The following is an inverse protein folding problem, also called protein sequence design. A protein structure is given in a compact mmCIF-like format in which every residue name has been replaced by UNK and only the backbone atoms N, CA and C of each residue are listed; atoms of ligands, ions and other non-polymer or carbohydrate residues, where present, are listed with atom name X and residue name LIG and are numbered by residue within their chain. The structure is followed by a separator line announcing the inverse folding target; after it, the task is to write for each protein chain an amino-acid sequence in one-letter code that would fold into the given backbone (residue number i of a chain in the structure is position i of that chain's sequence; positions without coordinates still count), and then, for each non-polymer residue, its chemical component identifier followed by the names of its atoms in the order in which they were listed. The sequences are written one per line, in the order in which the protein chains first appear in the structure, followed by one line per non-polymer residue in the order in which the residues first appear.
data_IF_806126821079
#
_entry.id   IF_806126821079
#
_cell.length_a   1.000
_cell.length_b   1.000
_cell.length_c   1.000
_cell.angle_alpha   90.00
_cell.angle_beta   90.00
_cell.angle_gamma   90.00
#
_symmetry.space_group_name_H-M   'P 1'
#
loop_
_entity.id
_entity.type
_entity.pdbx_description
1 polymer ?
#
# COMPACT_ATOMS: atom_id res chain seq x y z
N UNK A 1 -24.00 -4.86 1.65
CA UNK A 1 -23.35 -6.18 0.50
C UNK A 1 -22.06 -6.37 0.62
N UNK A 2 -21.72 -7.54 0.94
CA UNK A 2 -20.08 -8.14 0.83
C UNK A 2 -19.46 -7.62 -0.41
N UNK A 3 -20.09 -7.67 -1.20
CA UNK A 3 -19.38 -7.61 -3.22
C UNK A 3 -19.23 -5.70 -2.88
N UNK A 4 -20.25 -4.98 -2.37
CA UNK A 4 -20.28 -3.45 -2.50
C UNK A 4 -19.03 -3.53 -1.33
N UNK A 5 -18.63 -3.80 -0.27
CA UNK A 5 -17.57 -3.22 0.24
C UNK A 5 -16.77 -3.46 -0.05
N UNK A 6 -16.15 -4.56 -0.97
CA UNK A 6 -14.95 -4.91 -1.23
C UNK A 6 -14.87 -4.19 -2.57
N UNK A 7 -15.71 -3.66 -3.42
CA UNK A 7 -15.56 -2.40 -4.36
C UNK A 7 -15.18 -1.94 -4.06
N UNK A 8 -15.71 -1.20 -3.04
CA UNK A 8 -15.49 0.31 -2.60
C UNK A 8 -13.83 0.20 -2.21
N UNK A 9 -13.34 -0.81 -1.33
CA UNK A 9 -12.06 -1.08 -0.76
C UNK A 9 -11.54 -0.88 -1.51
N UNK A 10 -11.32 -1.59 -2.74
CA UNK A 10 -10.48 -1.89 -4.17
C UNK A 10 -10.27 -1.02 -4.41
N UNK A 11 -11.62 0.58 -4.72
CA UNK A 11 -10.96 1.92 -5.08
C UNK A 11 -10.32 2.46 -4.50
N UNK A 12 -10.60 2.63 -3.03
CA UNK A 12 -9.58 3.38 -2.19
C UNK A 12 -7.82 2.20 -1.94
N UNK A 13 -8.25 1.19 -2.22
CA UNK A 13 -6.50 0.54 -2.52
C UNK A 13 -5.87 0.76 -4.08
N UNK A 14 -6.71 1.50 -5.20
CA UNK A 14 -6.47 1.66 -6.21
C UNK A 14 -5.79 2.86 -5.84
N UNK A 15 -6.83 3.87 -5.05
CA UNK A 15 -6.40 5.63 -5.04
C UNK A 15 -4.61 5.36 -4.10
N UNK A 16 -4.88 4.47 -3.13
CA UNK A 16 -3.57 4.31 -2.50
C UNK A 16 -2.24 4.42 -3.13
N UNK A 17 -2.49 3.23 -4.40
CA UNK A 17 -1.66 3.39 -5.05
C UNK A 17 -1.31 4.16 -5.83
N UNK A 18 -2.18 4.93 -6.52
CA UNK A 18 -1.96 6.11 -7.60
C UNK A 18 -1.19 7.06 -6.49
N UNK A 19 -1.61 7.33 -5.28
CA UNK A 19 -1.43 8.31 -4.57
C UNK A 19 0.49 7.79 -4.26
N UNK A 20 0.73 6.58 -3.75
CA UNK A 20 2.35 6.51 -3.81
C UNK A 20 3.09 6.76 -5.00
N UNK A 21 2.61 6.83 -6.36
CA UNK A 21 3.27 7.20 -7.37
C UNK A 21 3.10 8.49 -7.75
N UNK A 22 2.64 9.21 -7.30
CA UNK A 22 1.91 10.65 -7.83
C UNK A 22 2.75 11.34 -6.50
N UNK A 23 3.36 10.65 -5.43
CA UNK A 23 4.02 11.53 -4.09
C UNK A 23 2.83 12.57 -3.97
N UNK A 24 1.93 11.82 -3.70
CA UNK A 24 0.42 12.57 -3.29
C UNK A 24 0.49 12.41 -1.90
N UNK A 25 1.02 13.04 -0.56
CA UNK A 25 1.18 13.02 0.49
C UNK A 25 -0.63 13.28 1.22
N UNK A 26 -0.84 14.38 0.81
CA UNK A 26 -2.26 14.72 1.32
C UNK A 26 -3.23 13.85 1.51
N UNK A 27 -3.10 13.05 -0.48
CA UNK A 27 -4.18 12.12 -0.52
C UNK A 27 -3.93 11.37 0.62
N UNK A 28 -2.70 10.58 0.99
CA UNK A 28 -2.49 9.39 1.62
C UNK A 28 -2.55 9.56 3.02
N UNK A 29 -2.46 11.09 3.56
CA UNK A 29 -2.87 11.41 4.75
C UNK A 29 -4.35 10.92 4.96
N UNK A 30 -4.92 11.32 4.03
CA UNK A 30 -6.26 11.17 4.68
C UNK A 30 -6.78 9.77 4.21
N UNK A 31 -6.03 8.44 3.81
CA UNK A 31 -6.11 6.76 3.58
C UNK A 31 -5.71 6.29 4.53
N UNK A 32 -4.58 6.78 5.23
CA UNK A 32 -3.62 5.86 6.19
C UNK A 32 -4.25 6.11 7.69
N UNK A 33 -4.28 5.03 8.48
CA UNK A 33 -4.60 5.02 9.79
C UNK A 33 -3.14 5.56 10.17
N UNK A 34 -3.49 6.54 11.64
CA UNK A 34 -2.78 7.12 12.39
C UNK A 34 -1.27 5.29 12.91
N UNK A 35 -1.96 4.61 12.92
CA UNK A 35 -1.51 3.26 13.54
C UNK A 35 -0.80 2.58 12.54
N UNK A 36 -0.72 2.68 11.45
CA UNK A 36 -0.25 2.39 9.97
C UNK A 36 1.06 1.35 10.70
N UNK A 37 1.38 0.24 10.22
CA UNK A 37 2.33 -0.33 9.99
C UNK A 37 2.81 -0.66 8.27
N UNK A 38 4.04 -0.12 7.89
CA UNK A 38 4.55 -0.51 6.91
C UNK A 38 5.48 -1.37 6.49
N UNK A 39 5.71 -2.55 6.26
CA UNK A 39 6.89 -3.29 6.61
C UNK A 39 7.19 -3.43 5.01
N UNK A 40 8.63 -2.96 4.77
CA UNK A 40 9.09 -2.93 3.56
C UNK A 40 9.51 -4.43 3.08
N UNK A 41 10.10 -4.91 1.98
CA UNK A 41 10.71 -6.25 1.43
C UNK A 41 11.67 -6.78 2.36
N UNK A 42 12.66 -5.34 2.49
CA UNK A 42 13.97 -5.56 3.01
C UNK A 42 13.68 -5.52 4.82
N UNK A 43 12.51 -5.85 4.88
CA UNK A 43 12.32 -5.86 6.60
C UNK A 43 12.17 -3.94 6.79
N UNK A 44 12.61 -3.43 6.59
CA UNK A 44 12.39 -2.07 7.36
C UNK A 44 11.02 -1.77 7.56
N UNK A 45 10.52 -0.90 8.61
CA UNK A 45 9.58 -0.62 8.96
C UNK A 45 9.14 0.64 8.92
N UNK A 46 8.01 1.69 8.36
CA UNK A 46 7.72 2.98 8.25
C UNK A 46 6.08 2.74 9.27
N UNK A 47 6.41 4.01 10.38
CA UNK A 47 4.99 4.28 10.67
C UNK A 47 4.20 5.44 9.70
N UNK A 48 3.08 5.90 9.94
CA UNK A 48 2.35 6.73 9.07
C UNK A 48 3.05 8.11 8.80
N UNK A 49 3.97 8.29 9.92
CA UNK A 49 4.68 9.74 9.71
C UNK A 49 5.51 9.37 9.53
N UNK A 50 6.36 8.22 9.57
CA UNK A 50 7.60 8.72 8.61
C UNK A 50 7.22 8.21 7.04
N UNK A 51 6.66 6.95 6.96
CA UNK A 51 5.98 6.66 5.39
C UNK A 51 5.74 8.15 4.69
N UNK A 52 5.23 8.69 5.46
CA UNK A 52 4.45 10.10 4.46
C UNK A 52 5.47 10.99 4.57
N UNK A 53 6.44 11.02 5.14
CA UNK A 53 7.43 12.12 5.41
C UNK A 53 8.93 10.74 4.01
N UNK A 54 8.71 9.98 3.91
CA UNK A 54 9.50 8.97 2.40
C UNK A 54 8.59 9.44 1.70
N UNK A 55 7.88 9.42 1.18
CA UNK A 55 7.00 10.07 0.13
C UNK A 55 6.70 11.20 -0.40
N UNK A 56 6.95 12.18 0.47
CA UNK A 56 6.91 13.50 -0.13
C UNK A 56 8.88 13.90 -0.11
N UNK A 57 9.68 13.45 0.85
CA UNK A 57 10.61 14.22 0.93
C UNK A 57 11.90 12.89 0.76
N UNK A 58 11.85 11.57 0.16
CA UNK A 58 12.63 10.41 0.48
C UNK A 58 13.46 10.40 -0.86
N UNK A 59 14.34 9.97 -0.84
CA UNK A 59 15.24 9.28 -2.08
C UNK A 59 14.65 8.48 -2.76
N UNK A 60 14.01 7.28 -1.96
CA UNK A 60 13.01 6.51 -3.18
C UNK A 60 11.79 6.72 -4.01
N UNK A 61 11.27 6.50 -5.01
CA UNK A 61 9.93 7.27 -5.38
C UNK A 61 9.26 5.87 -5.61
N UNK A 62 8.19 5.32 -5.67
CA UNK A 62 7.60 4.81 -6.58
C UNK A 62 7.41 5.13 -7.91
N UNK A 63 7.53 4.43 -8.42
CA UNK A 63 7.35 4.53 -10.01
C UNK A 63 5.82 4.19 -10.40
N UNK A 64 5.68 3.05 -10.25
CA UNK A 64 5.24 2.05 -10.84
C UNK A 64 4.85 0.93 -9.49
N UNK A 65 3.69 0.57 -9.56
CA UNK A 65 3.31 -0.77 -9.06
C UNK A 65 2.23 -1.63 -9.87
N UNK A 66 2.28 -2.88 -10.49
CA UNK A 66 1.91 -3.44 -11.22
C UNK A 66 1.29 -4.76 -10.39
N UNK A 67 -0.22 -4.91 -10.19
CA UNK A 67 -0.46 -6.23 -9.51
C UNK A 67 -0.76 -7.47 -10.63
N UNK A 68 -0.54 -8.61 -9.74
CA UNK A 68 -1.47 -10.00 -10.38
C UNK A 68 -1.69 -10.85 -9.26
N UNK A 69 -2.31 -11.86 -9.32
CA UNK A 69 -2.71 -13.04 -9.12
C UNK A 69 -3.10 -12.53 -7.54
N UNK A 70 -3.86 -11.31 -7.59
CA UNK A 70 -4.41 -10.84 -6.55
C UNK A 70 -5.44 -11.27 -6.23
N UNK A 71 -5.93 -11.12 -4.91
CA UNK A 71 -7.17 -11.27 -4.35
C UNK A 71 -7.81 -10.54 -3.74
N UNK A 72 -8.85 -9.87 -2.89
CA UNK A 72 -9.39 -8.78 -2.16
C UNK A 72 -10.74 -9.82 -1.34
N UNK A 73 -10.64 -9.38 -0.08
CA UNK A 73 -11.80 -10.42 0.77
C UNK A 73 -11.97 -9.47 1.81
N UNK A 74 -13.27 -9.43 2.11
CA UNK A 74 -13.87 -9.11 3.45
C UNK A 74 -13.28 -10.13 4.55
N UNK A 75 -13.33 -9.54 5.65
CA UNK A 75 -13.52 -10.14 7.02
C UNK A 75 -14.09 -9.49 7.92
N UNK A 76 -15.60 -9.65 7.99
CA UNK A 76 -16.36 -8.15 9.13
C UNK A 76 -15.83 -6.80 8.68
N UNK A 77 -14.90 -6.07 9.64
CA UNK A 77 -15.08 -4.59 9.00
C UNK A 77 -13.24 -4.58 8.98
N UNK A 78 -12.90 -5.71 8.34
CA UNK A 78 -10.85 -5.90 7.63
C UNK A 78 -11.37 -6.34 6.08
N UNK A 79 -10.93 -5.70 5.40
CA UNK A 79 -10.03 -5.76 3.89
C UNK A 79 -9.31 -6.19 3.76
N UNK A 80 -8.87 -7.66 3.32
CA UNK A 80 -7.21 -8.40 2.47
C UNK A 80 -7.27 -8.34 1.56
N UNK A 81 -6.28 -7.47 1.19
CA UNK A 81 -5.71 -7.65 -0.26
C UNK A 81 -5.02 -8.32 -0.15
N UNK A 82 -4.18 -9.51 -1.20
CA UNK A 82 -2.54 -10.18 -1.07
C UNK A 82 -2.80 -10.66 -2.68
N UNK A 83 -1.27 -10.60 -3.03
CA UNK A 83 -1.34 -10.77 -4.48
C UNK A 83 0.59 -10.72 -4.73
N UNK A 84 0.44 -10.48 -6.42
CA UNK A 84 2.10 -10.46 -6.22
C UNK A 84 2.14 -8.86 -6.93
N UNK A 85 3.44 -8.11 -6.91
CA UNK A 85 3.36 -6.72 -7.37
C UNK A 85 4.89 -6.76 -7.90
N UNK A 86 4.88 -5.87 -8.87
CA UNK A 86 5.88 -5.80 -9.50
C UNK A 86 5.80 -4.43 -9.34
N UNK A 87 7.16 -3.81 -8.77
CA UNK A 87 7.10 -2.10 -8.00
C UNK A 87 8.77 -1.50 -8.93
N UNK A 88 8.23 -0.87 -9.77
CA UNK A 88 9.99 -0.04 -9.63
C UNK A 88 9.64 1.12 -9.43
N UNK A 89 10.67 1.22 -8.72
CA UNK A 89 11.25 2.74 -8.11
C UNK A 89 12.46 3.52 -8.26
N UNK A 90 12.81 4.48 -8.10
CA UNK A 90 13.59 5.44 -8.40
C UNK A 90 14.33 5.76 -6.80
N UNK A 91 15.98 4.98 -6.94
CA UNK A 91 16.69 6.13 -6.31
C UNK A 91 17.78 6.81 -6.81
N UNK A 92 17.65 8.02 -6.36
CA UNK A 92 18.30 8.41 -7.10
C UNK A 92 18.46 9.31 -8.49
N UNK A 93 17.58 9.09 -9.37
CA UNK A 93 17.48 8.90 -10.66
C UNK A 93 17.60 7.74 -11.04
N UNK A 94 18.25 6.24 -10.39
CA UNK A 94 18.36 4.91 -10.92
C UNK A 94 17.12 4.52 -10.58
N UNK A 95 16.52 3.76 -11.70
CA UNK A 95 15.25 2.69 -11.74
C UNK A 95 15.81 1.47 -10.76
N UNK A 96 14.98 0.77 -10.13
CA UNK A 96 14.96 -0.41 -9.59
C UNK A 96 13.59 -1.37 -9.47
N UNK A 97 13.67 -2.65 -9.95
CA UNK A 97 12.64 -2.90 -10.23
C UNK A 97 12.85 -4.01 -9.09
N UNK A 98 11.39 -4.42 -8.31
CA UNK A 98 11.29 -4.95 -7.15
C UNK A 98 9.57 -6.15 -7.50
N UNK A 99 10.41 -7.53 -6.85
CA UNK A 99 9.40 -8.58 -7.34
C UNK A 99 8.94 -8.96 -5.88
N UNK A 100 7.75 -8.66 -5.48
CA UNK A 100 7.27 -8.89 -4.18
C UNK A 100 5.76 -9.82 -4.35
N UNK A 101 5.79 -10.89 -3.41
CA UNK A 101 4.52 -10.75 -2.48
C UNK A 101 3.95 -9.63 -1.77
N UNK A 102 2.60 -9.65 -1.54
CA UNK A 102 2.19 -8.80 -0.72
C UNK A 102 1.10 -9.05 0.32
N UNK A 103 0.84 -8.66 1.51
CA UNK A 103 -0.38 -8.16 2.06
C UNK A 103 -0.96 -6.80 2.43
N UNK A 104 -1.99 -6.33 2.41
CA UNK A 104 -2.56 -5.08 2.81
C UNK A 104 -3.64 -5.16 3.31
N UNK A 105 -3.48 -4.45 4.53
CA UNK A 105 -4.94 -4.47 4.92
C UNK A 105 -5.55 -3.09 5.34
N UNK A 106 -7.07 -3.27 4.94
CA UNK A 106 -7.95 -2.15 5.43
C UNK A 106 -8.70 -2.48 6.52
N UNK A 107 -8.65 -1.78 7.38
CA UNK A 107 -9.87 -1.41 8.36
C UNK A 107 -11.24 -0.68 8.78
N UNK A 108 -12.01 -0.88 8.84
CA UNK A 108 -13.55 0.19 8.95
C UNK A 108 -13.52 0.47 10.52
N UNK A 109 -13.00 1.31 10.91
CA UNK A 109 -13.48 2.17 12.33
C UNK A 109 -14.21 3.27 12.34
N UNK A 110 -15.38 3.39 13.06
CA UNK A 110 -15.82 4.71 12.96
C UNK A 110 -16.65 4.97 12.00
N UNK A 111 -16.99 4.16 11.09
CA UNK A 111 -17.17 4.08 9.93
C UNK A 111 -16.79 4.69 8.59
N UNK A 112 -15.24 4.85 9.02
CA UNK A 112 -14.41 4.93 7.65
C UNK A 112 -13.30 4.27 7.57
N UNK A 113 -12.84 3.69 6.19
CA UNK A 113 -11.91 2.95 5.93
C UNK A 113 -10.67 3.29 6.00
N UNK A 114 -9.87 2.78 6.93
CA UNK A 114 -8.34 3.43 6.39
C UNK A 114 -7.57 1.78 6.21
N UNK A 115 -6.45 2.60 5.81
CA UNK A 115 -4.99 1.66 5.28
C UNK A 115 -4.29 1.78 6.75
N UNK A 116 -4.52 0.11 6.82
CA UNK A 116 -3.77 -0.43 8.40
C UNK A 116 -2.41 -0.98 8.23
N UNK A 117 -2.04 -1.51 7.28
CA UNK A 117 -0.89 -2.65 7.03
C UNK A 117 -0.22 -3.00 5.37
N UNK A 118 1.01 -3.01 5.14
CA UNK A 118 1.33 -3.46 4.31
C UNK A 118 2.55 -4.53 4.88
N UNK A 119 2.64 -5.32 4.38
CA UNK A 119 4.10 -6.33 4.16
C UNK A 119 3.69 -7.26 3.48
N UNK A 120 5.75 -6.82 3.19
CA UNK A 120 5.53 -7.58 1.65
C UNK A 120 7.40 -8.29 2.23
N UNK A 121 7.15 -9.75 1.16
CA UNK A 121 8.63 -9.81 0.90
C UNK A 121 8.97 -10.83 -0.68
N UNK A 122 10.19 -10.45 -0.40
CA UNK A 122 10.88 -11.03 -1.79
C UNK A 122 10.26 -11.86 -2.51
N UNK A 123 10.00 -11.88 -4.21
CA UNK A 123 10.38 -13.71 -4.47
C UNK A 123 11.15 -13.70 -5.15
N UNK A 124 11.74 -14.80 -5.08
CA UNK A 124 13.02 -15.37 -5.32
C UNK A 124 13.22 -16.48 -6.39
N UNK A 125 14.01 -15.84 -7.47
CA UNK A 125 14.12 -17.08 -8.81
C UNK A 125 15.27 -17.46 -9.22
#
# INVERSE_FOLDING_TARGET
MSDTXRELVSVLEDARIAAMCEQDGETLEGLLSEAMVYTHSSGSVDTXASFLDNVRNGPVQXRSIERSDHTARLAGDTALFSGRAKIRVEFDGHPLDLDLRYLAVWARVDGAWRFEAWHSTPVTH
#
